data_IF_811540494119
#
_entry.id   IF_811540494119
#
_cell.length_a   1.000
_cell.length_b   1.000
_cell.length_c   1.000
_cell.angle_alpha   90.00
_cell.angle_beta   90.00
_cell.angle_gamma   90.00
#
_symmetry.space_group_name_H-M   'P 1'
#
loop_
_entity.id
_entity.type
_entity.pdbx_description
1 polymer ?
#
# COMPACT_ATOMS: atom_id res chain seq x y z
N UNK A 1 24.31 43.94 -75.18
CA UNK A 1 23.62 45.42 -75.01
C UNK A 1 22.41 45.32 -74.18
N UNK A 2 22.22 46.34 -73.25
CA UNK A 2 20.62 46.56 -72.49
C UNK A 2 19.62 46.85 -73.45
N UNK A 3 18.38 46.42 -73.36
CA UNK A 3 17.53 47.53 -72.28
C UNK A 3 16.19 47.01 -72.14
N UNK A 4 15.91 47.46 -70.78
CA UNK A 4 14.84 47.04 -69.88
C UNK A 4 13.43 47.92 -70.37
N UNK A 5 12.06 47.50 -70.00
CA UNK A 5 11.13 47.88 -69.04
C UNK A 5 9.65 47.53 -69.80
N UNK A 6 8.88 46.67 -69.12
CA UNK A 6 7.59 47.10 -68.05
C UNK A 6 6.63 47.33 -68.59
N UNK A 7 5.50 46.93 -68.74
CA UNK A 7 4.45 46.93 -67.17
C UNK A 7 3.47 45.72 -67.73
N UNK A 8 3.24 45.45 -66.22
CA UNK A 8 1.79 45.30 -65.84
C UNK A 8 0.61 44.82 -66.58
N UNK A 9 -0.32 43.62 -66.59
CA UNK A 9 -1.61 43.35 -65.75
C UNK A 9 -2.20 41.80 -65.30
N UNK A 10 -2.02 41.88 -64.14
CA UNK A 10 -2.43 40.40 -63.69
C UNK A 10 -3.82 40.45 -63.23
N UNK A 11 -4.96 39.75 -63.67
CA UNK A 11 -6.32 39.97 -63.04
C UNK A 11 -6.34 39.30 -61.65
N UNK A 12 -6.53 39.79 -60.69
CA UNK A 12 -6.91 38.95 -59.38
C UNK A 12 -8.26 38.37 -59.46
N UNK A 13 -7.64 36.93 -59.29
CA UNK A 13 -9.26 36.14 -58.71
C UNK A 13 -9.30 36.38 -57.29
N UNK A 14 -10.08 36.90 -57.00
CA UNK A 14 -10.25 37.01 -55.33
C UNK A 14 -11.15 36.08 -55.62
N UNK A 15 -10.62 34.70 -54.36
CA UNK A 15 -11.07 33.90 -53.31
C UNK A 15 -11.49 34.60 -52.04
N UNK A 16 -12.82 34.39 -51.58
CA UNK A 16 -12.91 34.90 -50.33
C UNK A 16 -13.07 33.43 -49.57
N UNK A 17 -11.88 34.00 -48.89
CA UNK A 17 -11.98 32.63 -47.40
C UNK A 17 -12.16 33.66 -46.46
N UNK A 18 -13.82 33.24 -45.89
CA UNK A 18 -14.03 33.53 -44.75
C UNK A 18 -13.43 32.95 -43.65
N UNK A 19 -12.47 34.11 -43.09
CA UNK A 19 -11.80 33.67 -41.64
C UNK A 19 -12.75 34.39 -40.59
N UNK A 20 -13.39 32.71 -40.21
CA UNK A 20 -14.07 33.30 -38.75
C UNK A 20 -13.05 33.17 -37.79
N UNK A 21 -12.84 34.40 -37.34
CA UNK A 21 -12.41 34.47 -35.59
C UNK A 21 -13.26 34.00 -34.96
N UNK A 22 -13.04 32.88 -34.91
CA UNK A 22 -13.70 32.03 -33.43
C UNK A 22 -12.38 33.14 -31.95
N UNK A 23 -12.99 34.04 -31.46
CA UNK A 23 -12.75 34.13 -30.27
C UNK A 23 -12.67 32.64 -29.69
N UNK A 24 -11.38 31.92 -29.36
CA UNK A 24 -11.45 30.99 -28.71
C UNK A 24 -11.39 31.38 -26.86
N UNK A 25 -12.19 31.55 -26.49
CA UNK A 25 -12.15 31.27 -25.06
C UNK A 25 -11.19 30.17 -24.43
N UNK A 26 -9.90 31.03 -24.03
CA UNK A 26 -9.37 30.39 -23.04
C UNK A 26 -10.17 29.71 -21.94
N UNK A 27 -10.75 28.73 -22.31
CA UNK A 27 -11.19 27.90 -21.21
C UNK A 27 -10.10 27.04 -20.67
N UNK A 28 -9.75 27.89 -19.15
CA UNK A 28 -9.09 27.36 -18.14
C UNK A 28 -9.05 26.15 -17.95
N UNK A 29 -8.45 25.39 -19.01
CA UNK A 29 -7.64 24.00 -18.61
C UNK A 29 -7.31 23.92 -17.33
N UNK A 30 -7.76 24.10 -16.37
CA UNK A 30 -6.52 23.81 -15.22
C UNK A 30 -7.42 22.95 -14.25
N UNK A 31 -9.15 22.36 -14.48
CA UNK A 31 -9.57 21.28 -14.36
C UNK A 31 -9.05 20.14 -14.71
N UNK A 32 -8.40 19.02 -14.23
CA UNK A 32 -8.27 16.99 -14.42
C UNK A 32 -7.24 16.83 -14.35
N UNK A 33 -6.23 17.45 -13.82
CA UNK A 33 -5.29 16.65 -13.10
C UNK A 33 -5.03 16.14 -11.79
N UNK A 34 -6.27 16.81 -10.80
CA UNK A 34 -6.32 16.84 -9.74
C UNK A 34 -6.99 15.34 -8.79
N UNK A 35 -8.27 15.27 -9.68
CA UNK A 35 -8.70 13.99 -9.53
C UNK A 35 -8.51 12.80 -10.23
N UNK A 36 -7.23 12.06 -9.69
CA UNK A 36 -6.73 10.72 -10.02
C UNK A 36 -5.83 10.60 -8.93
N UNK A 37 -6.06 9.06 -8.48
CA UNK A 37 -5.09 8.64 -7.57
C UNK A 37 -3.48 8.60 -7.95
N UNK A 38 -2.56 9.11 -6.39
CA UNK A 38 -1.44 8.71 -6.63
C UNK A 38 -0.86 7.63 -7.49
N UNK A 39 0.09 7.64 -8.45
CA UNK A 39 0.81 6.49 -9.12
C UNK A 39 0.76 5.17 -8.39
N UNK A 40 0.95 5.49 -7.11
CA UNK A 40 1.23 4.02 -6.19
C UNK A 40 0.04 3.64 -6.11
N UNK A 41 -1.18 4.11 -6.02
CA UNK A 41 -2.34 3.78 -5.57
C UNK A 41 -3.68 3.43 -6.64
N UNK A 42 -2.78 3.86 -7.91
CA UNK A 42 -3.82 4.03 -9.29
C UNK A 42 -4.35 2.73 -8.81
N UNK A 43 -4.09 1.79 -9.16
CA UNK A 43 -4.13 0.41 -9.72
C UNK A 43 -4.78 -0.31 -8.59
N UNK A 44 -4.69 0.03 -7.15
CA UNK A 44 -5.38 -0.41 -6.35
C UNK A 44 -6.53 0.46 -6.01
N UNK A 45 -6.59 1.38 -6.33
CA UNK A 45 -7.87 2.30 -6.41
C UNK A 45 -8.86 1.46 -7.55
N UNK A 46 -8.06 1.52 -8.25
CA UNK A 46 -9.05 1.17 -9.74
C UNK A 46 -9.21 0.13 -9.38
N UNK A 47 -8.74 -1.49 -9.23
CA UNK A 47 -9.68 -2.39 -8.52
C UNK A 47 -10.49 -2.32 -7.58
N UNK A 48 -10.32 -1.73 -6.64
CA UNK A 48 -11.15 -1.24 -5.59
C UNK A 48 -12.72 -1.14 -6.21
N UNK A 49 -12.94 0.13 -7.26
CA UNK A 49 -13.54 0.70 -8.05
C UNK A 49 -14.32 -0.40 -8.66
N UNK A 50 -13.72 -0.66 -9.43
CA UNK A 50 -14.13 -2.10 -10.20
C UNK A 50 -14.57 -3.77 -9.30
N UNK A 51 -14.08 -3.74 -8.29
CA UNK A 51 -14.53 -4.67 -7.38
C UNK A 51 -15.88 -4.15 -6.83
N UNK A 52 -15.84 -2.58 -6.91
CA UNK A 52 -17.41 -2.32 -6.44
C UNK A 52 -17.25 -2.15 -4.93
N UNK A 53 -16.10 -1.34 -4.45
CA UNK A 53 -15.09 -1.66 -2.69
C UNK A 53 -15.44 -0.22 -2.53
N UNK A 54 -15.30 1.27 -3.83
CA UNK A 54 -15.83 2.03 -3.30
C UNK A 54 -16.60 3.37 -3.60
N UNK A 55 -17.44 3.65 -2.63
CA UNK A 55 -18.64 4.56 -2.96
C UNK A 55 -18.51 5.48 -3.94
N UNK A 56 -19.15 6.45 -4.94
CA UNK A 56 -18.64 6.98 -6.08
C UNK A 56 -18.42 8.40 -5.48
N UNK A 57 -18.82 8.69 -4.15
CA UNK A 57 -18.68 9.67 -3.75
C UNK A 57 -17.50 9.93 -2.85
N UNK A 58 -16.29 8.61 -3.18
CA UNK A 58 -14.96 8.95 -2.53
C UNK A 58 -14.10 8.70 -3.98
N UNK A 59 -14.64 8.56 -5.16
CA UNK A 59 -14.14 8.53 -5.95
C UNK A 59 -13.58 9.77 -6.84
N UNK A 60 -12.98 10.27 -6.00
CA UNK A 60 -12.43 11.84 -6.11
C UNK A 60 -11.43 12.21 -4.72
N UNK A 61 -10.59 13.23 -4.76
CA UNK A 61 -9.89 13.94 -3.94
C UNK A 61 -9.10 12.84 -3.37
N UNK A 62 -8.40 11.55 -3.77
CA UNK A 62 -8.08 10.85 -3.50
C UNK A 62 -6.79 11.06 -2.00
N UNK A 63 -5.79 11.75 -2.41
CA UNK A 63 -4.96 12.58 -1.42
C UNK A 63 -5.23 13.31 -0.38
N UNK A 64 -6.50 13.94 -0.21
CA UNK A 64 -7.48 14.50 0.81
C UNK A 64 -7.69 13.56 2.45
N UNK A 65 -7.11 13.93 2.97
CA UNK A 65 -7.42 13.04 4.55
C UNK A 65 -9.09 12.78 4.33
N UNK A 66 -9.03 11.33 4.87
CA UNK A 66 -10.79 10.98 4.67
C UNK A 66 -11.14 11.25 6.47
N UNK A 67 -12.53 11.66 6.30
CA UNK A 67 -13.06 11.72 7.53
C UNK A 67 -13.30 10.22 8.05
N UNK A 68 -14.20 10.05 9.53
CA UNK A 68 -14.51 9.04 10.19
C UNK A 68 -15.60 8.30 9.58
N UNK A 69 -16.73 9.07 9.34
CA UNK A 69 -17.74 8.94 8.49
C UNK A 69 -17.52 8.25 6.87
N UNK A 70 -16.79 9.01 6.08
CA UNK A 70 -16.17 8.30 5.20
C UNK A 70 -15.48 7.08 4.69
N UNK A 71 -14.65 7.18 6.04
CA UNK A 71 -14.18 5.53 5.95
C UNK A 71 -14.85 4.92 6.41
N UNK A 72 -16.23 5.03 7.32
CA UNK A 72 -17.19 3.53 7.49
C UNK A 72 -18.17 3.17 6.03
N UNK A 73 -17.84 4.28 4.85
CA UNK A 73 -18.29 4.20 4.10
C UNK A 73 -17.94 2.33 2.91
N UNK A 74 -16.38 2.82 2.92
CA UNK A 74 -15.51 2.28 2.42
C UNK A 74 -16.01 0.96 3.61
N UNK A 75 -15.30 0.91 4.87
CA UNK A 75 -15.49 -0.88 5.49
C UNK A 75 -17.06 -0.94 5.71
N UNK A 76 -17.66 -0.71 4.74
CA UNK A 76 -19.58 -1.67 4.86
C UNK A 76 -19.55 -1.73 3.52
N UNK A 77 -18.73 -1.45 3.11
CA UNK A 77 -18.55 -2.19 1.40
C UNK A 77 -17.83 -3.44 1.13
N UNK A 78 -16.97 -3.36 2.12
CA UNK A 78 -16.06 -4.53 2.20
C UNK A 78 -16.47 -5.59 3.02
N UNK A 79 -17.32 -5.01 4.20
CA UNK A 79 -18.21 -5.81 5.27
C UNK A 79 -19.64 -6.47 4.16
N UNK A 80 -19.96 -5.83 2.86
CA UNK A 80 -21.53 -6.46 2.38
C UNK A 80 -20.84 -7.43 1.47
N UNK A 81 -19.69 -7.77 0.92
CA UNK A 81 -19.05 -8.10 0.25
C UNK A 81 -19.57 -9.91 0.69
N UNK A 82 -19.55 -10.02 2.01
CA UNK A 82 -19.70 -11.01 2.66
C UNK A 82 -21.30 -11.64 2.93
N UNK A 83 -22.19 -10.90 2.25
CA UNK A 83 -23.92 -11.46 2.65
C UNK A 83 -24.07 -11.12 3.84
N UNK A 84 -23.52 -11.05 4.80
CA UNK A 84 -24.09 -10.89 6.25
C UNK A 84 -24.71 -9.96 6.12
N UNK A 85 -26.28 -10.13 6.91
CA UNK A 85 -27.34 -8.99 7.15
C UNK A 85 -26.96 -8.43 8.25
N UNK A 86 -27.25 -7.77 8.94
CA UNK A 86 -27.27 -6.51 9.91
C UNK A 86 -28.27 -6.50 10.77
N UNK A 87 -28.23 -6.78 12.25
CA UNK A 87 -29.88 -6.77 12.84
C UNK A 87 -29.77 -5.60 13.37
N UNK A 88 -30.23 -4.50 12.85
CA UNK A 88 -30.52 -3.04 13.62
C UNK A 88 -31.10 -2.98 15.00
N UNK A 89 -30.41 -2.95 15.68
CA UNK A 89 -31.13 -2.74 17.57
C UNK A 89 -31.56 -1.77 18.11
N UNK A 90 -30.28 -0.86 18.17
CA UNK A 90 -30.02 0.57 17.83
C UNK A 90 -30.08 1.71 17.16
N UNK A 91 -31.24 2.32 16.59
CA UNK A 91 -31.60 3.29 15.61
C UNK A 91 -30.84 4.52 15.80
N UNK A 92 -30.61 4.66 17.02
CA UNK A 92 -29.63 5.89 17.40
C UNK A 92 -28.64 5.82 18.41
N UNK A 93 -27.05 5.29 18.00
CA UNK A 93 -25.79 5.27 19.36
C UNK A 93 -25.43 6.79 19.15
N UNK A 94 -25.84 7.26 18.65
CA UNK A 94 -24.80 8.43 18.73
C UNK A 94 -25.70 10.22 18.44
N UNK A 95 -25.36 11.23 19.65
CA UNK A 95 -26.00 12.23 19.26
C UNK A 95 -25.58 13.07 18.11
N UNK A 96 -24.39 12.89 17.95
CA UNK A 96 -23.41 14.27 16.92
C UNK A 96 -23.89 13.48 15.27
N UNK A 97 -24.75 12.36 15.61
CA UNK A 97 -24.78 11.51 14.10
C UNK A 97 -26.46 11.94 13.28
N UNK A 98 -26.85 12.48 14.56
CA UNK A 98 -28.44 12.79 13.86
C UNK A 98 -28.59 13.96 13.31
N UNK A 99 -29.22 13.31 11.96
CA UNK A 99 -29.24 13.96 10.81
C UNK A 99 -28.14 14.23 9.67
N UNK A 100 -27.09 13.66 9.82
CA UNK A 100 -25.87 13.30 9.19
C UNK A 100 -26.19 12.60 7.99
N UNK A 101 -25.29 13.10 7.24
CA UNK A 101 -25.68 12.36 5.45
C UNK A 101 -25.55 11.48 5.69
N UNK A 102 -24.43 10.18 6.51
CA UNK A 102 -24.21 9.00 6.59
C UNK A 102 -24.96 8.37 7.89
N UNK A 103 -25.77 8.80 8.47
CA UNK A 103 -26.65 8.03 9.44
C UNK A 103 -27.08 6.91 9.50
N UNK A 104 -27.38 6.44 8.37
CA UNK A 104 -28.06 4.84 8.56
C UNK A 104 -26.88 3.75 8.39
N UNK A 105 -25.33 4.37 7.58
CA UNK A 105 -24.22 3.83 7.58
C UNK A 105 -23.64 3.87 8.59
N UNK A 106 -23.43 4.81 9.28
CA UNK A 106 -22.74 4.82 10.84
C UNK A 106 -23.67 3.95 11.87
N UNK A 107 -24.74 3.77 11.55
CA UNK A 107 -25.87 3.36 12.67
C UNK A 107 -25.57 1.61 12.24
N UNK A 108 -25.63 1.47 10.64
CA UNK A 108 -25.44 -0.11 10.27
C UNK A 108 -23.95 -0.56 10.82
N UNK A 109 -23.20 0.07 10.60
CA UNK A 109 -21.89 -0.38 11.61
C UNK A 109 -21.64 -0.49 12.65
N UNK A 110 -22.53 0.74 13.59
CA UNK A 110 -22.47 0.30 14.81
C UNK A 110 -22.85 -0.89 14.88
N UNK A 111 -23.77 -1.07 14.74
CA UNK A 111 -25.20 -2.22 14.77
C UNK A 111 -24.38 -3.91 14.44
N UNK A 112 -23.40 -3.29 13.73
CA UNK A 112 -22.79 -4.92 12.75
C UNK A 112 -21.10 -4.84 13.73
N UNK A 113 -21.33 -4.24 14.84
CA UNK A 113 -19.73 -3.99 15.79
C UNK A 113 -18.40 -3.30 15.16
N UNK A 114 -18.73 -2.98 14.17
CA UNK A 114 -17.64 -2.44 13.29
C UNK A 114 -16.85 -0.88 13.78
N UNK A 115 -17.79 -0.05 13.99
CA UNK A 115 -17.21 0.90 14.81
C UNK A 115 -17.99 1.43 16.63
N UNK A 116 -17.41 1.90 17.33
CA UNK A 116 -17.88 2.53 18.57
C UNK A 116 -17.31 3.71 18.18
N UNK A 117 -18.30 4.57 19.16
CA UNK A 117 -18.11 6.12 20.03
C UNK A 117 -17.20 6.70 20.83
N UNK A 118 -16.93 7.76 21.44
CA UNK A 118 -16.03 8.03 22.34
C UNK A 118 -16.54 7.98 23.54
N UNK A 119 -17.46 6.67 23.91
CA UNK A 119 -18.20 6.16 25.20
C UNK A 119 -19.01 7.57 25.95
N UNK A 120 -19.46 8.66 25.34
CA UNK A 120 -19.87 10.02 25.74
C UNK A 120 -20.75 9.85 25.06
N UNK A 121 -21.43 9.26 23.64
CA UNK A 121 -22.46 9.28 23.18
C UNK A 121 -22.24 10.62 21.81
N UNK A 122 -21.00 10.14 21.23
CA UNK A 122 -20.75 10.83 20.19
C UNK A 122 -19.62 10.05 19.38
N UNK A 123 -19.77 9.78 17.90
CA UNK A 123 -18.90 9.82 17.25
C UNK A 123 -17.85 10.18 16.53
N UNK A 124 -18.14 11.04 16.33
CA UNK A 124 -17.16 12.67 15.65
C UNK A 124 -17.24 12.23 14.06
N UNK A 125 -18.10 12.23 13.23
CA UNK A 125 -18.57 11.86 11.89
C UNK A 125 -17.19 12.46 10.76
N UNK A 126 -17.45 13.85 11.19
CA UNK A 126 -16.51 14.87 10.27
C UNK A 126 -14.79 14.86 10.78
N UNK A 127 -14.37 14.46 11.84
CA UNK A 127 -12.83 14.39 11.76
C UNK A 127 -12.69 13.69 11.19
N UNK A 128 -11.56 14.22 10.86
CA UNK A 128 -10.07 12.89 10.34
C UNK A 128 -10.12 11.89 11.41
N UNK A 129 -9.97 11.02 10.48
CA UNK A 129 -9.43 9.48 11.24
C UNK A 129 -7.77 9.57 11.35
N UNK A 130 -8.26 9.17 12.68
CA UNK A 130 -6.51 8.93 13.28
C UNK A 130 -6.04 7.04 12.59
N UNK A 131 -4.69 7.26 12.75
CA UNK A 131 -4.30 5.80 11.95
C UNK A 131 -4.29 5.22 13.62
N UNK A 132 -4.53 5.05 14.79
CA UNK A 132 -4.98 4.43 15.78
C UNK A 132 -6.78 4.07 15.51
N UNK A 133 -7.53 5.09 15.40
CA UNK A 133 -9.00 5.10 14.87
C UNK A 133 -8.90 3.82 14.08
N UNK A 134 -8.52 3.96 13.10
CA UNK A 134 -8.61 2.96 11.70
C UNK A 134 -7.56 1.52 12.26
N UNK A 135 -6.82 1.22 12.64
CA UNK A 135 -6.39 0.02 13.68
C UNK A 135 -7.65 -0.48 14.05
N UNK A 136 -8.40 0.22 15.21
CA UNK A 136 -9.93 -0.41 16.03
C UNK A 136 -10.60 -0.57 14.91
N UNK A 137 -11.00 0.30 13.60
CA UNK A 137 -11.92 -0.28 12.98
C UNK A 137 -11.50 -1.11 11.73
N UNK A 138 -10.23 -1.53 11.46
CA UNK A 138 -10.29 -2.53 10.83
C UNK A 138 -10.28 -4.13 11.61
N UNK A 139 -9.72 -3.91 12.81
CA UNK A 139 -10.07 -4.86 13.59
C UNK A 139 -10.98 -5.38 13.89
N UNK A 140 -12.31 -4.63 14.43
CA UNK A 140 -13.24 -4.75 14.26
C UNK A 140 -13.80 -5.47 13.58
N UNK A 141 -13.62 -4.72 11.97
CA UNK A 141 -14.15 -5.27 10.73
C UNK A 141 -14.00 -6.67 10.29
N UNK A 142 -12.84 -6.95 10.71
CA UNK A 142 -12.08 -8.45 10.40
C UNK A 142 -12.77 -9.48 12.01
N UNK A 143 -12.82 -9.10 12.64
CA UNK A 143 -13.77 -10.09 13.94
C UNK A 143 -15.25 -9.89 13.42
N UNK A 144 -15.80 -9.07 12.68
CA UNK A 144 -17.38 -9.27 11.84
C UNK A 144 -17.04 -10.61 10.89
N UNK A 145 -16.05 -9.93 9.83
CA UNK A 145 -16.03 -11.06 8.27
C UNK A 145 -15.57 -12.23 8.49
N UNK A 146 -14.41 -12.37 9.86
CA UNK A 146 -13.96 -13.56 9.68
C UNK A 146 -13.82 -14.05 11.11
N UNK A 147 -14.75 -14.45 11.95
CA UNK A 147 -15.64 -15.07 13.20
C UNK A 147 -14.28 -15.91 14.36
N UNK A 148 -14.08 -16.41 13.06
CA UNK A 148 -13.53 -18.08 13.17
C UNK A 148 -12.06 -17.23 13.58
N UNK A 149 -11.40 -16.33 13.33
CA UNK A 149 -9.70 -16.32 13.27
C UNK A 149 -9.28 -15.75 14.84
N UNK A 150 -8.14 -16.17 14.91
CA UNK A 150 -7.44 -15.55 15.81
C UNK A 150 -7.14 -14.57 16.08
N UNK A 151 -7.79 -14.09 17.11
CA UNK A 151 -7.78 -12.30 16.98
C UNK A 151 -6.17 -11.81 18.41
N UNK A 152 -5.76 -12.77 18.87
CA UNK A 152 -4.80 -12.75 20.18
C UNK A 152 -3.54 -12.31 19.60
N UNK A 153 -2.85 -11.25 20.19
CA UNK A 153 -1.80 -10.67 19.59
C UNK A 153 -0.63 -11.07 20.42
N UNK A 154 -0.13 -11.94 19.64
CA UNK A 154 1.52 -13.03 20.36
C UNK A 154 2.50 -12.29 20.47
N UNK A 155 2.80 -11.32 20.30
CA UNK A 155 4.60 -10.51 20.83
C UNK A 155 4.14 -9.12 20.97
N UNK A 156 5.17 -8.40 22.45
CA UNK A 156 5.03 -7.57 23.11
C UNK A 156 5.81 -6.54 21.91
N UNK A 157 5.26 -5.18 20.88
CA UNK A 157 5.41 -4.97 20.21
C UNK A 157 5.83 -3.42 21.26
N UNK A 158 7.16 -2.32 21.16
CA UNK A 158 7.82 -1.03 21.14
C UNK A 158 7.80 -0.68 19.96
N UNK A 159 7.68 1.02 19.98
CA UNK A 159 7.39 1.78 18.96
C UNK A 159 7.70 3.00 19.29
N UNK A 160 9.00 3.34 18.46
CA UNK A 160 9.75 4.48 18.54
C UNK A 160 8.54 5.84 19.46
N UNK A 161 7.20 6.10 19.02
CA UNK A 161 6.77 6.65 19.03
C UNK A 161 5.26 6.61 19.79
N UNK A 162 5.76 5.14 20.26
CA UNK A 162 4.80 4.30 21.26
C UNK A 162 4.08 5.00 22.39
N UNK A 163 4.90 5.98 23.03
CA UNK A 163 3.83 6.81 24.23
C UNK A 163 3.34 7.70 23.45
N UNK A 164 2.75 8.02 22.11
CA UNK A 164 1.75 8.55 21.53
C UNK A 164 0.39 8.05 21.52
N UNK A 165 0.12 6.15 21.55
CA UNK A 165 -0.89 5.74 21.18
C UNK A 165 -1.53 5.46 22.47
N UNK A 166 -2.95 5.53 22.29
CA UNK A 166 -3.77 5.66 23.57
C UNK A 166 -3.54 4.26 23.95
N UNK A 167 -3.74 4.11 25.25
CA UNK A 167 -3.98 2.89 26.13
C UNK A 167 -5.15 1.89 25.08
N UNK A 168 -6.27 2.51 25.15
CA UNK A 168 -7.36 1.53 24.52
C UNK A 168 -7.07 1.44 23.22
N UNK A 169 -6.05 1.85 22.11
CA UNK A 169 -5.91 1.34 20.78
C UNK A 169 -4.45 0.28 20.49
N UNK A 170 -3.91 0.38 21.92
CA UNK A 170 -2.31 -0.42 21.75
C UNK A 170 -2.42 -2.00 20.82
N UNK A 171 -3.86 -2.55 21.66
CA UNK A 171 -3.95 -3.88 21.10
C UNK A 171 -4.10 -4.22 19.59
N UNK A 172 -5.41 -2.83 19.47
CA UNK A 172 -5.50 -2.43 17.70
C UNK A 172 -4.26 -2.54 16.94
N UNK A 173 -3.48 -1.44 17.72
CA UNK A 173 -2.13 -1.25 16.79
C UNK A 173 -1.18 -2.38 16.74
N UNK A 174 -1.16 -3.18 17.99
CA UNK A 174 -0.40 -4.34 18.02
C UNK A 174 -0.77 -5.45 16.94
N UNK A 175 -2.04 -5.79 17.18
CA UNK A 175 -2.74 -6.70 15.97
C UNK A 175 -2.42 -6.38 14.68
N UNK A 176 -2.72 -5.15 14.40
CA UNK A 176 -2.62 -4.85 13.12
C UNK A 176 -1.10 -4.67 12.55
N UNK A 177 -0.44 -4.57 13.03
CA UNK A 177 1.33 -4.27 13.01
C UNK A 177 1.77 -6.07 12.94
N UNK A 178 1.44 -6.83 13.96
CA UNK A 178 1.53 -8.13 13.79
C UNK A 178 1.18 -8.75 12.12
N UNK A 179 -0.28 -8.75 12.04
CA UNK A 179 -1.03 -9.17 11.19
C UNK A 179 -0.48 -8.56 9.52
N UNK A 180 0.19 -7.39 10.00
CA UNK A 180 1.36 -6.44 8.53
C UNK A 180 -0.18 -5.97 8.14
N UNK A 181 -1.30 -5.44 8.63
CA UNK A 181 -2.65 -4.67 7.88
C UNK A 181 -2.21 -3.44 7.93
N UNK A 182 -1.61 -2.96 9.07
CA UNK A 182 -0.64 -1.34 9.02
C UNK A 182 0.58 -1.33 9.39
N UNK A 183 1.32 -0.80 8.29
CA UNK A 183 2.65 -0.76 8.66
C UNK A 183 3.19 0.76 9.38
N UNK A 184 4.09 0.78 9.77
CA UNK A 184 4.72 1.80 10.30
C UNK A 184 5.18 3.05 9.28
N UNK A 185 5.92 3.87 9.63
CA UNK A 185 6.60 5.06 8.68
C UNK A 185 8.32 4.35 8.60
N UNK A 186 8.58 3.46 8.91
CA UNK A 186 9.82 3.41 9.57
C UNK A 186 10.42 3.62 10.21
N UNK A 187 11.95 3.67 10.78
CA UNK A 187 12.54 3.30 12.11
C UNK A 187 11.92 3.10 13.26
N UNK A 188 10.85 2.30 13.48
CA UNK A 188 10.05 1.42 14.48
C UNK A 188 8.81 2.77 14.93
N UNK A 189 8.58 3.69 13.61
CA UNK A 189 7.41 5.00 14.23
C UNK A 189 5.78 4.53 13.48
N UNK A 190 5.01 4.07 14.49
CA UNK A 190 3.70 4.09 14.06
C UNK A 190 2.61 5.20 13.55
N UNK A 191 3.09 6.57 13.97
CA UNK A 191 2.31 7.94 14.00
C UNK A 191 0.71 7.34 14.48
N UNK A 192 0.31 7.20 15.86
CA UNK A 192 -0.94 6.86 16.20
C UNK A 192 -1.93 8.05 15.54
N UNK A 193 -1.66 9.51 15.68
CA UNK A 193 -2.39 10.51 16.25
C UNK A 193 -1.99 11.00 14.04
N UNK A 194 -1.51 10.84 13.04
CA UNK A 194 -1.68 11.17 11.45
C UNK A 194 -3.23 10.48 11.35
N UNK A 195 -3.22 11.56 10.33
CA UNK A 195 -4.56 11.05 9.35
C UNK A 195 -4.32 10.46 8.54
N UNK A 196 -4.94 9.71 8.01
CA UNK A 196 -4.76 8.69 6.29
C UNK A 196 -5.28 9.50 5.69
N UNK A 197 -5.62 9.09 4.35
CA UNK A 197 -5.68 9.64 2.90
C UNK A 197 -7.07 9.22 2.47
N UNK A 198 -7.70 9.60 1.41
CA UNK A 198 -8.56 8.28 1.10
C UNK A 198 -8.19 7.63 0.12
N UNK A 199 -6.81 7.96 -0.69
CA UNK A 199 -6.66 6.71 -1.41
C UNK A 199 -5.72 5.58 -0.48
N UNK A 200 -5.10 6.24 0.82
CA UNK A 200 -4.55 5.12 1.75
C UNK A 200 -5.46 4.48 2.32
N UNK A 201 -6.98 4.73 2.49
CA UNK A 201 -7.87 3.80 3.01
C UNK A 201 -8.50 3.06 2.15
N UNK A 202 -8.68 3.48 0.65
CA UNK A 202 -9.02 2.54 -0.55
C UNK A 202 -8.40 1.63 -0.29
N UNK A 203 -6.75 1.59 -0.75
CA UNK A 203 -5.68 0.66 -0.67
C UNK A 203 -5.90 -0.53 0.26
N UNK A 204 -5.94 -0.03 1.63
CA UNK A 204 -5.62 -0.54 2.90
C UNK A 204 -6.84 -1.82 2.35
N UNK A 205 -8.16 -1.21 2.58
CA UNK A 205 -9.56 -2.23 2.55
C UNK A 205 -9.30 -3.43 0.81
N UNK A 206 -9.07 -2.75 0.26
CA UNK A 206 -8.72 -3.41 -0.88
C UNK A 206 -7.83 -4.68 -0.78
N UNK A 207 -6.82 -4.71 0.12
CA UNK A 207 -5.70 -5.35 0.33
C UNK A 207 -6.22 -6.93 1.43
N UNK A 208 -7.39 -5.49 2.52
CA UNK A 208 -7.82 -6.21 3.34
C UNK A 208 -8.87 -7.74 2.68
N UNK A 209 -10.03 -7.12 1.82
CA UNK A 209 -11.02 -8.09 1.31
C UNK A 209 -10.10 -8.76 0.16
N UNK A 210 -8.93 -8.64 -0.34
CA UNK A 210 -8.13 -9.66 -1.13
C UNK A 210 -7.61 -11.03 0.32
N UNK A 211 -7.01 -10.38 0.86
CA UNK A 211 -6.24 -11.44 1.73
C UNK A 211 -7.13 -12.42 2.67
N UNK A 212 -8.42 -11.90 2.99
CA UNK A 212 -9.23 -12.32 3.79
C UNK A 212 -10.55 -13.02 2.22
N UNK A 213 -10.21 -13.19 1.09
CA UNK A 213 -10.49 -14.31 0.08
C UNK A 213 -12.09 -13.29 -0.46
N UNK A 214 -12.10 -12.65 0.05
CA UNK A 214 -13.99 -11.75 -0.23
C UNK A 214 -14.10 -11.25 -1.74
N UNK A 215 -12.92 -11.12 -2.23
CA UNK A 215 -13.13 -10.80 -3.74
C UNK A 215 -12.69 -11.94 -4.52
N UNK A 216 -13.12 -12.49 -5.97
CA UNK A 216 -12.61 -13.24 -6.46
C UNK A 216 -12.05 -13.33 -7.13
N UNK A 217 -10.93 -14.58 -6.35
CA UNK A 217 -9.51 -14.53 -7.14
C UNK A 217 -9.23 -14.78 -8.47
N UNK A 218 -9.38 -14.24 -9.63
CA UNK A 218 -9.28 -14.24 -11.15
C UNK A 218 -7.11 -14.58 -11.11
N UNK A 219 -6.38 -14.48 -10.00
CA UNK A 219 -5.55 -14.13 -10.24
C UNK A 219 -4.69 -15.11 -9.32
N UNK A 220 -4.22 -16.27 -9.48
CA UNK A 220 -3.41 -17.13 -8.71
C UNK A 220 -2.03 -16.42 -8.48
N UNK A 221 -1.19 -17.43 -8.62
CA UNK A 221 0.35 -16.89 -8.66
C UNK A 221 0.65 -15.77 -9.93
N UNK A 222 1.25 -14.79 -9.23
CA UNK A 222 1.34 -13.73 -10.76
C UNK A 222 2.30 -14.73 -11.55
N UNK A 223 2.14 -14.35 -12.71
CA UNK A 223 3.13 -14.80 -14.23
C UNK A 223 3.72 -13.17 -14.72
N UNK A 224 4.96 -13.32 -14.22
CA UNK A 224 5.35 -12.54 -15.28
C UNK A 224 4.58 -11.97 -16.54
N UNK A 225 5.12 -13.26 -17.40
CA UNK A 225 5.07 -13.06 -18.67
C UNK A 225 3.20 -12.41 -19.23
N UNK A 226 2.44 -12.01 -18.15
CA UNK A 226 1.05 -11.80 -18.20
C UNK A 226 1.40 -9.73 -17.69
N UNK A 227 2.44 -9.83 -16.97
CA UNK A 227 2.28 -8.14 -16.84
C UNK A 227 2.70 -7.69 -17.60
N UNK A 228 1.77 -6.31 -17.72
CA UNK A 228 1.49 -5.23 -18.48
C UNK A 228 2.94 -4.52 -19.04
N UNK A 229 3.38 -4.24 -20.43
CA UNK A 229 4.38 -3.42 -20.49
C UNK A 229 4.74 -2.80 -19.92
N UNK A 230 3.76 -1.65 -19.75
CA UNK A 230 4.21 -0.49 -18.84
C UNK A 230 4.45 -0.53 -17.81
N UNK A 231 4.15 -1.61 -16.87
CA UNK A 231 4.30 -1.82 -15.88
C UNK A 231 5.65 -2.06 -15.41
N UNK A 232 5.72 -2.93 -16.39
CA UNK A 232 7.29 -3.94 -16.34
C UNK A 232 8.60 -3.10 -17.02
N UNK A 233 7.98 -1.98 -18.10
CA UNK A 233 9.14 -0.97 -18.07
C UNK A 233 9.68 0.21 -17.15
N UNK A 234 8.04 0.35 -16.30
CA UNK A 234 8.16 1.03 -14.72
C UNK A 234 9.07 0.63 -13.91
N UNK A 235 8.96 -1.12 -13.68
CA UNK A 235 9.64 -1.46 -12.85
C UNK A 235 11.63 -1.43 -13.29
N UNK A 236 11.51 -1.80 -14.83
CA UNK A 236 12.63 -2.54 -15.15
C UNK A 236 13.75 -0.87 -14.85
N UNK A 237 13.11 0.68 -15.24
CA UNK A 237 13.55 1.71 -15.16
C UNK A 237 13.77 2.29 -13.66
N UNK A 238 12.90 1.45 -12.83
CA UNK A 238 13.55 1.56 -11.23
C UNK A 238 14.62 0.47 -10.44
N UNK A 239 14.58 -0.51 -10.93
CA UNK A 239 16.01 -1.15 -10.21
C UNK A 239 16.71 -1.43 -11.34
N UNK A 240 16.50 -2.48 -12.29
CA UNK A 240 17.49 -2.45 -13.38
C UNK A 240 16.97 -3.76 -14.35
N UNK A 241 17.31 -3.83 -15.49
CA UNK A 241 16.61 -5.31 -16.16
C UNK A 241 17.09 -6.62 -15.35
N UNK A 242 18.49 -6.73 -15.43
CA UNK A 242 19.00 -7.72 -14.36
C UNK A 242 17.99 -8.13 -12.89
N UNK A 243 17.70 -7.33 -12.38
CA UNK A 243 16.56 -7.37 -11.06
C UNK A 243 15.05 -7.81 -11.71
N UNK A 244 14.40 -7.37 -13.35
CA UNK A 244 13.88 -8.32 -13.46
C UNK A 244 14.03 -9.68 -14.37
N UNK A 245 15.38 -9.70 -14.64
CA UNK A 245 15.63 -11.20 -15.10
C UNK A 245 15.84 -12.39 -14.33
N UNK A 246 16.46 -11.82 -12.53
CA UNK A 246 16.22 -12.67 -11.40
C UNK A 246 15.21 -13.00 -11.19
N UNK A 247 13.95 -11.69 -11.19
CA UNK A 247 12.20 -12.46 -11.15
C UNK A 247 12.18 -13.38 -12.25
N UNK A 248 11.97 -13.18 -13.12
CA UNK A 248 11.75 -14.02 -14.32
C UNK A 248 12.35 -15.36 -14.04
N UNK A 249 13.68 -15.78 -14.28
CA UNK A 249 14.33 -16.82 -14.31
C UNK A 249 13.62 -17.75 -12.97
N UNK A 250 13.00 -17.24 -11.60
CA UNK A 250 12.48 -17.25 -10.51
C UNK A 250 10.94 -18.19 -10.83
N UNK A 251 10.21 -16.96 -11.58
CA UNK A 251 8.79 -17.63 -12.27
C UNK A 251 8.96 -18.52 -13.20
N UNK A 252 9.69 -18.56 -14.51
CA UNK A 252 10.22 -19.35 -15.29
C UNK A 252 10.54 -20.62 -15.12
N UNK A 253 11.19 -21.39 -13.98
CA UNK A 253 11.76 -22.26 -13.82
C UNK A 253 10.49 -23.06 -12.29
N UNK A 254 10.24 -22.12 -11.74
CA UNK A 254 8.61 -22.07 -10.51
C UNK A 254 9.99 -22.83 -9.75
N UNK A 255 10.66 -22.09 -9.54
CA UNK A 255 12.26 -22.14 -8.38
C UNK A 255 11.13 -21.12 -6.84
N UNK A 256 10.33 -20.17 -6.97
CA UNK A 256 9.61 -19.56 -6.31
C UNK A 256 8.26 -18.81 -6.71
N UNK A 257 7.58 -18.30 -6.31
CA UNK A 257 6.10 -17.68 -6.51
C UNK A 257 6.20 -16.61 -6.89
N UNK A 258 5.73 -15.71 -7.34
CA UNK A 258 5.86 -14.17 -7.41
C UNK A 258 4.15 -13.67 -6.98
N UNK A 259 3.97 -13.45 -5.45
CA UNK A 259 2.66 -13.01 -5.01
C UNK A 259 2.16 -11.76 -5.27
N UNK A 260 3.26 -10.72 -5.46
CA UNK A 260 2.34 -9.20 -5.89
C UNK A 260 3.75 -8.68 -6.88
N UNK A 261 2.79 -8.31 -7.98
CA UNK A 261 3.80 -7.00 -8.59
C UNK A 261 3.05 -6.65 -8.70
N UNK A 262 2.97 -5.11 -7.97
CA UNK A 262 2.46 -3.86 -8.88
C UNK A 262 3.54 -2.65 -8.81
N UNK A 263 2.64 -1.43 -9.67
CA UNK A 263 4.42 -0.22 -9.31
C UNK A 263 5.22 -0.53 -10.09
N UNK A 264 6.07 -0.47 -8.96
CA UNK A 264 7.56 -1.07 -8.96
C UNK A 264 7.61 -1.72 -7.58
N UNK A 265 6.93 -2.77 -7.02
CA UNK A 265 7.18 -3.36 -6.32
C UNK A 265 6.73 -4.93 -6.73
N UNK A 266 7.40 -5.97 -6.16
CA UNK A 266 7.15 -7.11 -6.54
C UNK A 266 7.70 -8.11 -4.74
N UNK A 267 6.76 -9.30 -4.26
CA UNK A 267 6.68 -10.17 -3.55
C UNK A 267 7.01 -11.41 -3.78
N UNK A 268 7.97 -12.22 -3.27
CA UNK A 268 8.93 -13.22 -3.97
C UNK A 268 8.23 -14.46 -2.62
N UNK A 269 8.06 -15.63 -2.76
CA UNK A 269 8.20 -16.55 -1.68
C UNK A 269 8.69 -17.82 -2.19
N UNK A 270 9.40 -18.10 -0.83
CA UNK A 270 10.74 -19.15 -1.16
C UNK A 270 9.73 -20.19 -0.19
N UNK A 271 9.09 -21.16 -0.36
CA UNK A 271 8.68 -22.34 0.33
C UNK A 271 8.12 -20.98 2.10
N UNK A 272 9.27 -21.64 3.10
CA UNK A 272 8.88 -20.75 4.29
C UNK A 272 9.37 -19.15 4.08
N UNK A 273 9.81 -18.28 3.43
CA UNK A 273 10.74 -17.48 3.46
C UNK A 273 10.36 -16.41 2.02
N UNK A 274 10.09 -15.10 2.13
CA UNK A 274 9.49 -14.28 1.59
C UNK A 274 10.45 -13.32 1.27
N UNK A 275 10.36 -12.37 0.12
CA UNK A 275 11.51 -11.37 -0.19
C UNK A 275 10.47 -10.53 -1.04
N UNK A 276 10.78 -8.82 -0.12
CA UNK A 276 9.48 -8.09 -0.48
C UNK A 276 10.63 -7.07 -1.46
N UNK A 277 10.66 -6.10 -2.55
CA UNK A 277 11.34 -5.32 -2.83
C UNK A 277 10.05 -4.40 -3.61
N UNK A 278 9.98 -2.99 -2.38
CA UNK A 278 9.51 -2.35 -2.24
C UNK A 278 9.57 -0.91 -2.73
N UNK A 279 8.13 -0.30 -3.80
CA UNK A 279 7.90 1.25 -4.01
C UNK A 279 9.13 1.86 -3.72
N UNK A 280 9.88 2.35 -4.47
CA UNK A 280 11.06 3.61 -4.29
C UNK A 280 9.73 4.92 -4.19
N UNK A 281 8.60 5.42 -4.78
CA UNK A 281 7.83 6.00 -4.31
C UNK A 281 7.36 6.12 -2.91
N UNK A 282 7.54 4.82 -2.11
CA UNK A 282 7.51 5.53 -0.64
C UNK A 282 8.83 4.79 0.00
N UNK A 283 9.33 4.22 0.07
CA UNK A 283 10.82 3.58 0.81
C UNK A 283 11.52 2.81 -0.26
N UNK A 284 12.29 2.40 -0.49
CA UNK A 284 12.76 1.82 -1.26
C UNK A 284 13.89 0.84 -0.50
N UNK A 285 13.68 -0.09 -0.48
CA UNK A 285 13.92 -1.18 0.33
C UNK A 285 13.55 -2.80 0.07
N UNK A 286 14.83 -3.46 0.49
CA UNK A 286 14.74 -5.13 0.34
C UNK A 286 14.57 -5.56 1.65
N UNK A 287 13.38 -6.01 1.65
CA UNK A 287 13.36 -7.06 2.79
C UNK A 287 12.86 -8.25 2.99
N UNK A 288 13.44 -8.70 3.66
CA UNK A 288 13.30 -10.85 3.82
C UNK A 288 12.36 -10.98 5.56
N UNK A 289 11.18 -11.48 5.24
CA UNK A 289 10.86 -12.38 6.39
C UNK A 289 11.57 -13.85 6.32
N UNK A 290 12.43 -14.52 7.15
CA UNK A 290 13.37 -15.55 6.98
C UNK A 290 12.85 -16.55 8.01
N UNK A 291 12.08 -18.02 7.82
CA UNK A 291 11.18 -18.74 8.78
C UNK A 291 12.06 -19.66 8.57
N UNK A 292 13.08 -20.10 7.57
CA UNK A 292 14.20 -21.35 7.34
C UNK A 292 15.57 -20.41 6.89
N UNK A 293 16.26 -20.26 7.75
CA UNK A 293 17.85 -19.58 6.77
C UNK A 293 18.98 -20.73 6.19
N UNK A 294 18.47 -22.01 6.13
CA UNK A 294 18.92 -23.07 5.68
C UNK A 294 18.76 -23.09 3.70
N UNK A 295 17.30 -22.25 3.50
CA UNK A 295 17.19 -22.40 2.17
C UNK A 295 18.14 -21.87 1.22
N UNK A 296 19.38 -22.08 0.98
CA UNK A 296 20.34 -21.49 -0.07
C UNK A 296 20.25 -20.63 -1.17
N UNK A 297 18.68 -21.12 -2.03
CA UNK A 297 18.05 -20.15 -3.03
C UNK A 297 17.79 -18.71 -2.70
N UNK A 298 16.63 -18.60 -1.36
CA UNK A 298 16.55 -17.68 -1.60
C UNK A 298 17.76 -16.66 -0.48
N UNK A 299 18.60 -17.19 0.46
CA UNK A 299 20.13 -16.08 0.50
C UNK A 299 20.48 -16.28 -0.70
N UNK A 300 20.63 -16.74 -1.96
CA UNK A 300 21.81 -16.25 -2.89
C UNK A 300 20.83 -15.20 -3.92
N UNK A 301 19.60 -15.39 -3.78
CA UNK A 301 18.32 -14.44 -4.33
C UNK A 301 18.47 -12.88 -3.81
N UNK A 302 18.55 -13.15 -2.25
CA UNK A 302 18.61 -11.96 -1.49
C UNK A 302 19.81 -10.91 -1.61
N UNK A 303 21.07 -12.20 -1.35
CA UNK A 303 21.71 -11.23 -2.29
C UNK A 303 22.70 -10.53 -3.23
N UNK A 304 21.83 -11.17 -4.09
CA UNK A 304 21.71 -10.62 -5.92
C UNK A 304 21.05 -9.67 -5.54
N UNK A 305 19.82 -9.27 -5.27
CA UNK A 305 18.81 -8.25 -5.05
C UNK A 305 19.84 -7.00 -4.29
N UNK A 306 20.37 -7.40 -3.06
CA UNK A 306 21.05 -6.17 -2.34
C UNK A 306 22.06 -5.65 -3.42
N UNK A 307 22.92 -6.18 -4.15
CA UNK A 307 23.98 -6.07 -4.97
C UNK A 307 23.21 -5.21 -6.12
N UNK A 308 22.72 -5.70 -7.09
CA UNK A 308 21.94 -5.00 -7.67
C UNK A 308 20.75 -4.04 -7.45
N UNK A 309 20.17 -3.68 -6.61
CA UNK A 309 19.38 -2.29 -6.14
C UNK A 309 19.91 -1.49 -5.41
N UNK A 310 21.15 -1.51 -4.85
CA UNK A 310 21.73 -0.56 -3.63
C UNK A 310 23.30 -0.53 -4.06
N UNK A 311 23.61 1.06 -3.58
CA UNK A 311 24.98 1.54 -3.97
C UNK A 311 26.03 0.56 -3.29
N UNK A 312 25.97 0.18 -1.75
CA UNK A 312 26.47 -0.46 -0.82
C UNK A 312 26.09 -1.86 -0.73
N UNK A 313 25.52 -2.75 -1.78
CA UNK A 313 25.18 -3.72 -1.52
C UNK A 313 26.32 -4.79 -1.65
N UNK A 314 27.29 -5.23 -1.52
CA UNK A 314 28.47 -5.59 -0.89
C UNK A 314 28.35 -5.80 0.47
N UNK A 315 28.42 -4.59 0.65
CA UNK A 315 28.64 -4.13 2.05
C UNK A 315 27.46 -4.64 3.10
N UNK A 316 26.49 -4.75 2.50
CA UNK A 316 25.12 -5.90 3.02
C UNK A 316 25.12 -7.14 3.27
N UNK A 317 26.35 -7.34 1.66
CA UNK A 317 26.20 -9.17 1.70
C UNK A 317 27.44 -9.68 2.61
N UNK A 318 28.12 -8.58 3.25
CA UNK A 318 28.93 -8.85 4.40
C UNK A 318 28.28 -9.03 5.61
N UNK A 319 27.84 -8.04 5.62
CA UNK A 319 27.02 -8.30 7.01
C UNK A 319 26.28 -9.06 7.26
N UNK A 320 25.46 -9.63 6.14
CA UNK A 320 24.39 -10.91 5.82
C UNK A 320 25.10 -11.83 6.51
N UNK A 321 26.58 -12.42 5.60
CA UNK A 321 27.51 -13.22 5.74
C UNK A 321 27.86 -13.69 7.51
N UNK A 322 28.22 -12.42 8.06
CA UNK A 322 28.22 -12.05 9.34
C UNK A 322 27.87 -13.14 10.14
N UNK A 323 26.10 -12.70 10.09
CA UNK A 323 25.00 -12.83 11.13
C UNK A 323 24.01 -14.34 10.55
N UNK A 324 24.52 -15.11 9.39
CA UNK A 324 23.79 -15.70 8.53
C UNK A 324 24.10 -17.20 9.35
N UNK A 325 25.30 -17.30 10.21
CA UNK A 325 25.86 -18.54 10.87
C UNK A 325 24.75 -18.48 11.92
N UNK A 326 24.72 -17.65 13.01
CA UNK A 326 23.89 -17.43 13.89
C UNK A 326 22.74 -17.45 13.39
N UNK A 327 22.12 -17.07 12.81
CA UNK A 327 20.86 -17.25 12.08
C UNK A 327 20.61 -18.95 12.02
N UNK A 328 21.31 -19.29 11.35
CA UNK A 328 21.26 -20.93 11.17
C UNK A 328 20.69 -21.84 12.98
N UNK A 329 22.02 -20.85 13.49
CA UNK A 329 22.12 -21.46 14.91
C UNK A 329 20.33 -21.49 15.91
N UNK A 330 19.42 -20.15 15.07
CA UNK A 330 18.38 -20.14 15.88
C UNK A 330 18.97 -18.92 16.80
N UNK A 331 20.05 -18.02 16.71
CA UNK A 331 20.43 -17.11 17.53
C UNK A 331 19.45 -16.28 17.53
N UNK A 332 18.69 -15.05 18.51
CA UNK A 332 18.18 -14.08 18.60
C UNK A 332 19.61 -12.81 18.11
N UNK A 333 19.09 -11.83 17.35
CA UNK A 333 19.87 -11.51 16.87
C UNK A 333 19.39 -10.20 16.72
N UNK A 334 19.58 -8.69 16.63
CA UNK A 334 19.40 -7.61 16.72
C UNK A 334 20.87 -6.75 16.15
N UNK A 335 20.15 -6.28 14.84
CA UNK A 335 21.34 -5.82 14.27
C UNK A 335 20.90 -4.72 13.46
N UNK A 336 21.49 -3.25 13.56
CA UNK A 336 21.30 -1.66 12.64
C UNK A 336 22.74 -1.22 12.38
N UNK A 337 23.18 -1.56 11.41
CA UNK A 337 24.10 -1.00 10.72
C UNK A 337 24.12 -0.37 9.61
N UNK A 338 24.75 0.92 9.71
CA UNK A 338 24.54 2.31 8.99
C UNK A 338 26.02 1.98 8.15
N UNK A 339 25.33 1.67 6.88
CA UNK A 339 26.17 1.18 6.07
C UNK A 339 26.74 2.20 4.86
N UNK A 340 26.34 3.41 4.77
CA UNK A 340 26.57 4.92 4.41
C UNK A 340 25.74 5.91 4.76
N UNK A 341 25.75 7.38 4.35
CA UNK A 341 24.88 8.41 4.54
C UNK A 341 23.57 8.21 4.93
N UNK A 342 23.08 7.57 3.18
CA UNK A 342 21.31 6.91 3.39
C UNK A 342 21.28 5.39 3.15
N UNK A 343 21.95 4.62 3.74
CA UNK A 343 21.96 3.09 3.32
C UNK A 343 21.70 2.59 4.66
N UNK A 344 21.27 1.43 5.24
CA UNK A 344 21.01 1.08 7.13
C UNK A 344 20.84 -0.69 6.60
N UNK A 345 21.20 -1.31 6.76
CA UNK A 345 21.20 -2.90 6.92
C UNK A 345 20.56 -3.05 8.37
N UNK A 346 19.67 -3.85 8.73
CA UNK A 346 18.68 -4.62 9.40
C UNK A 346 18.25 -5.97 9.48
N UNK A 347 18.79 -6.93 10.85
CA UNK A 347 18.35 -7.74 11.09
C UNK A 347 17.63 -7.76 12.52
N UNK A 348 16.58 -8.27 12.47
CA UNK A 348 15.70 -8.76 13.77
C UNK A 348 15.03 -9.79 14.01
N UNK A 349 15.47 -10.50 15.16
CA UNK A 349 14.80 -11.78 15.19
C UNK A 349 13.81 -11.32 16.37
N UNK A 350 12.42 -12.67 16.04
CA UNK A 350 11.65 -12.42 16.73
C UNK A 350 11.32 -13.88 17.04
N UNK A 351 10.60 -14.15 18.54
CA UNK A 351 10.79 -16.02 18.50
C UNK A 351 9.37 -15.72 19.22
N UNK A 352 7.92 -16.95 18.52
CA UNK A 352 7.11 -17.44 18.49
C UNK A 352 7.05 -18.32 20.10
N UNK A 353 5.99 -18.08 20.44
CA UNK A 353 5.31 -19.07 21.73
C UNK A 353 5.44 -20.31 21.63
N UNK A 354 6.16 -21.10 21.04
CA UNK A 354 6.77 -22.27 20.54
C UNK A 354 8.25 -22.14 21.04
N UNK A 355 9.02 -20.85 20.71
CA UNK A 355 10.34 -20.85 20.38
C UNK A 355 11.02 -21.16 19.32
N UNK A 356 10.05 -21.20 18.28
CA UNK A 356 10.80 -21.08 16.63
C UNK A 356 11.02 -19.65 16.43
N UNK A 357 12.14 -19.41 15.62
CA UNK A 357 13.15 -17.83 15.48
C UNK A 357 12.69 -17.87 14.35
N UNK A 358 12.08 -16.61 13.91
CA UNK A 358 12.36 -16.06 12.54
C UNK A 358 13.22 -14.63 12.51
N UNK A 359 13.56 -14.42 11.24
CA UNK A 359 14.43 -12.85 10.63
C UNK A 359 13.47 -11.89 10.07
N UNK A 360 13.55 -10.91 10.28
CA UNK A 360 13.21 -10.17 9.30
C UNK A 360 14.92 -9.24 9.12
N UNK A 361 15.11 -9.74 7.99
CA UNK A 361 16.91 -9.00 7.26
C UNK A 361 15.81 -7.63 6.38
N UNK A 362 16.79 -6.13 6.20
CA UNK A 362 16.45 -4.97 5.78
C UNK A 362 17.64 -5.01 5.30
N UNK A 363 17.77 -4.11 4.13
CA UNK A 363 18.32 -3.22 3.04
C UNK A 363 17.86 -2.41 3.14
N UNK A 364 17.99 -1.15 3.50
CA UNK A 364 16.92 0.08 3.37
C UNK A 364 17.75 1.60 2.59
N UNK A 365 16.60 2.30 1.93
CA UNK A 365 17.50 3.37 1.71
C UNK A 365 16.52 4.52 2.56
N UNK A 366 17.74 5.47 3.62
CA UNK A 366 16.87 6.25 4.74
C UNK A 366 16.69 7.58 3.32
N UNK A 367 15.44 8.01 3.00
CA UNK A 367 14.62 8.81 2.65
C UNK A 367 15.51 10.73 3.07
N UNK A 368 15.93 11.00 1.95
CA UNK A 368 16.74 11.99 2.26
C UNK A 368 15.85 13.26 2.17
#
# INVERSE_FOLDING_TARGET
MLRLKRIISCIAFVSVLMVFTSAATAEDTTADTQNKPSHWAEQEVSEAIEKGLVPKQLQSNYQSNINRSQYVLLALKVFDTTGKDVDIKESRPFNDVLNHEYEQEIVKAFNAGIVKGDGKGNFHPDNFITREEIASLVVNLLMQITPDKDFTVKNSYEYSDGSYISDWAKYYIDFCFENKILAGYGNNVIDPKGNATIEQSIALLNRLAKNEGLLDSAEGPIKLENIGIAVKNAFIAEYSSKTFDILKDLDDNNKAVITSFWDKSATIAFEDNTISLNSPDFEKNLFALVHDTGEDLFVTVYKELMIENFIDGEKGVLLLNEYIGKMKERELIDVFEQINETEVFIIESMQDVNGNVSYMIGFAQRKQ
#
